data_IF_491226351716
#
_entry.id   IF_491226351716
#
_cell.length_a   1.000
_cell.length_b   1.000
_cell.length_c   1.000
_cell.angle_alpha   90.00
_cell.angle_beta   90.00
_cell.angle_gamma   90.00
#
_symmetry.space_group_name_H-M   'P 1'
#
loop_
_entity.id
_entity.type
_entity.pdbx_description
1 polymer ?
#
# COMPACT_ATOMS: atom_id res chain seq x y z
N UNK A 1 -12.44 36.92 54.81
CA UNK A 1 -12.83 37.05 53.53
C UNK A 1 -12.44 35.94 52.50
N UNK A 2 -13.78 34.79 52.45
CA UNK A 2 -13.66 33.91 51.74
C UNK A 2 -13.96 34.28 50.31
N UNK A 3 -13.12 33.59 49.04
CA UNK A 3 -13.60 33.97 47.69
C UNK A 3 -13.99 32.40 47.43
N UNK A 4 -15.47 32.71 46.89
CA UNK A 4 -16.35 31.34 46.96
C UNK A 4 -15.87 31.11 45.48
N UNK A 5 -15.07 29.97 45.20
CA UNK A 5 -15.35 29.26 43.53
C UNK A 5 -15.78 28.17 43.20
N UNK A 6 -17.52 28.76 43.63
CA UNK A 6 -18.49 27.67 43.15
C UNK A 6 -18.81 27.78 41.39
N UNK A 7 -18.99 28.55 41.12
CA UNK A 7 -19.55 28.62 39.66
C UNK A 7 -18.56 28.11 38.53
N UNK A 8 -16.89 27.89 38.74
CA UNK A 8 -15.99 27.20 37.89
C UNK A 8 -16.32 26.08 37.55
N UNK A 9 -16.17 25.03 38.76
CA UNK A 9 -16.57 23.75 39.05
C UNK A 9 -17.38 23.30 38.60
N UNK A 10 -18.66 23.81 38.48
CA UNK A 10 -20.07 23.72 37.79
C UNK A 10 -20.09 23.64 36.36
N UNK A 11 -19.25 24.25 35.80
CA UNK A 11 -19.08 24.65 34.26
C UNK A 11 -18.41 23.39 33.83
N UNK A 12 -17.09 23.52 34.47
CA UNK A 12 -16.17 21.66 34.17
C UNK A 12 -17.48 20.69 34.23
N UNK A 13 -18.08 20.55 35.16
CA UNK A 13 -19.02 19.23 34.92
C UNK A 13 -19.94 19.42 34.08
N UNK A 14 -20.40 20.27 33.55
CA UNK A 14 -21.13 20.39 32.47
C UNK A 14 -20.49 20.17 30.99
N UNK A 15 -19.09 20.72 31.11
CA UNK A 15 -18.23 20.37 29.57
C UNK A 15 -18.11 18.67 29.87
N UNK A 16 -18.22 18.17 30.77
CA UNK A 16 -18.16 16.83 30.83
C UNK A 16 -19.60 15.88 31.01
N UNK A 17 -20.37 16.69 31.13
CA UNK A 17 -21.69 16.13 30.48
C UNK A 17 -22.82 16.31 29.60
N UNK A 18 -21.95 17.07 28.28
CA UNK A 18 -21.77 17.04 27.05
C UNK A 18 -22.78 16.05 26.23
N UNK A 19 -24.26 15.77 26.74
CA UNK A 19 -25.00 14.80 26.12
C UNK A 19 -25.68 15.35 24.73
N UNK A 20 -24.62 16.44 23.99
CA UNK A 20 -24.82 16.90 22.69
C UNK A 20 -24.02 16.19 21.84
N UNK A 21 -23.25 15.52 22.00
CA UNK A 21 -22.26 14.85 20.94
C UNK A 21 -22.98 13.67 20.89
N UNK A 22 -23.56 13.42 20.07
CA UNK A 22 -23.92 12.03 19.08
C UNK A 22 -22.80 11.04 19.04
N UNK A 23 -21.84 10.69 20.39
CA UNK A 23 -20.97 9.67 20.04
C UNK A 23 -21.56 8.23 19.33
N UNK A 24 -20.77 8.32 18.51
CA UNK A 24 -21.08 7.43 17.48
C UNK A 24 -21.55 5.84 18.38
N UNK A 25 -22.26 5.07 18.36
CA UNK A 25 -22.44 3.47 18.89
C UNK A 25 -21.38 2.95 18.64
N UNK A 26 -20.96 2.64 19.96
CA UNK A 26 -19.71 1.60 19.97
C UNK A 26 -20.11 0.21 19.05
N UNK A 27 -18.90 0.06 18.28
CA UNK A 27 -18.74 -1.04 17.71
C UNK A 27 -19.58 -2.58 18.63
N UNK A 28 -20.29 -3.40 18.22
CA UNK A 28 -20.29 -4.63 19.18
C UNK A 28 -19.54 -5.39 19.35
N UNK A 29 -19.15 -5.18 20.68
CA UNK A 29 -17.91 -6.61 20.84
C UNK A 29 -17.54 -7.61 20.20
N UNK A 30 -18.68 -8.56 20.10
CA UNK A 30 -18.60 -10.04 19.50
C UNK A 30 -17.90 -9.55 17.80
N UNK A 31 -18.51 -7.81 17.63
CA UNK A 31 -17.85 -7.42 16.09
C UNK A 31 -16.47 -7.70 15.73
N UNK A 32 -15.75 -6.42 17.50
CA UNK A 32 -14.32 -6.99 17.73
C UNK A 32 -13.71 -7.94 17.74
N UNK A 33 -14.26 -8.48 18.77
CA UNK A 33 -12.93 -9.63 19.06
C UNK A 33 -13.76 -11.23 17.78
N UNK A 34 -14.34 -10.76 16.92
CA UNK A 34 -14.74 -11.65 15.18
C UNK A 34 -13.12 -11.92 14.73
N UNK A 35 -12.72 -13.49 14.82
CA UNK A 35 -11.53 -13.74 14.34
C UNK A 35 -11.39 -13.42 12.89
N UNK A 36 -10.48 -12.57 12.17
CA UNK A 36 -10.43 -11.93 11.51
C UNK A 36 -10.72 -13.16 9.65
N UNK A 37 -11.13 -12.99 9.04
CA UNK A 37 -11.05 -13.93 8.12
C UNK A 37 -9.91 -13.93 7.05
N UNK A 38 -8.92 -15.17 6.94
CA UNK A 38 -7.72 -15.14 6.31
C UNK A 38 -8.55 -15.55 5.04
N UNK A 39 -7.45 -14.36 4.11
CA UNK A 39 -7.84 -14.10 2.97
C UNK A 39 -7.44 -15.74 1.92
N UNK A 40 -8.19 -16.25 0.95
CA UNK A 40 -7.68 -17.51 0.42
C UNK A 40 -5.99 -17.95 0.02
N UNK A 41 -5.83 -16.50 -0.21
CA UNK A 41 -4.05 -16.70 -0.95
C UNK A 41 -3.09 -17.02 0.60
N UNK A 42 -4.10 -16.64 1.66
CA UNK A 42 -3.06 -17.23 2.83
C UNK A 42 -2.98 -18.18 3.54
N UNK A 43 -4.07 -19.45 3.07
CA UNK A 43 -4.66 -20.55 3.45
C UNK A 43 -3.00 -21.13 4.16
N UNK A 44 -2.00 -21.20 3.33
CA UNK A 44 -1.02 -22.00 3.91
C UNK A 44 -0.03 -21.28 4.60
N UNK A 45 -0.09 -19.49 5.04
CA UNK A 45 0.51 -19.17 6.08
C UNK A 45 -0.31 -19.55 7.46
N UNK A 46 -1.70 -19.58 7.24
CA UNK A 46 -2.63 -19.67 8.41
C UNK A 46 -1.96 -21.72 8.65
N UNK A 47 -1.99 -22.43 8.05
CA UNK A 47 -1.85 -23.70 8.59
C UNK A 47 -0.72 -23.96 9.06
N UNK A 48 0.16 -23.48 8.30
CA UNK A 48 2.08 -23.73 8.67
C UNK A 48 3.07 -22.81 7.95
N UNK A 49 2.66 -21.86 9.07
CA UNK A 49 3.91 -20.82 9.35
C UNK A 49 5.16 -21.11 8.92
N UNK A 50 6.09 -22.00 9.98
CA UNK A 50 7.30 -22.37 9.39
C UNK A 50 7.61 -23.00 8.31
N UNK A 51 6.33 -23.13 7.88
CA UNK A 51 6.61 -23.41 5.80
C UNK A 51 7.15 -22.34 5.13
N UNK A 52 6.23 -21.42 5.83
CA UNK A 52 6.45 -19.63 4.77
C UNK A 52 7.63 -19.27 5.05
N UNK A 53 8.11 -19.37 6.41
CA UNK A 53 9.50 -18.65 6.68
C UNK A 53 10.53 -19.43 6.15
N UNK A 54 10.24 -21.21 6.61
CA UNK A 54 11.82 -21.64 5.73
C UNK A 54 11.27 -21.46 4.21
N UNK A 55 10.48 -21.17 3.64
CA UNK A 55 10.48 -21.12 1.70
C UNK A 55 10.97 -19.72 1.42
N UNK A 56 10.84 -18.31 2.23
CA UNK A 56 10.95 -17.17 2.49
C UNK A 56 12.74 -17.18 2.27
N UNK A 57 12.93 -17.71 3.57
CA UNK A 57 14.87 -18.25 4.35
C UNK A 57 15.38 -18.71 2.75
N UNK A 58 15.06 -19.81 2.02
CA UNK A 58 15.47 -20.52 0.84
C UNK A 58 14.92 -19.64 -0.28
N UNK A 59 14.06 -18.80 -0.25
CA UNK A 59 14.15 -17.58 -1.26
C UNK A 59 15.40 -16.46 -1.64
N UNK A 60 15.29 -16.13 -0.50
CA UNK A 60 16.51 -14.97 0.26
C UNK A 60 17.53 -15.34 -0.46
N UNK A 61 18.06 -17.10 0.17
CA UNK A 61 19.31 -17.56 0.10
C UNK A 61 19.84 -17.81 -1.34
N UNK A 62 18.46 -18.42 -2.26
CA UNK A 62 19.16 -18.23 -3.94
C UNK A 62 19.09 -17.09 -4.43
N UNK A 63 18.34 -15.84 -3.98
CA UNK A 63 18.41 -14.43 -4.45
C UNK A 63 19.58 -14.17 -4.04
N UNK A 64 20.27 -14.39 -2.72
CA UNK A 64 21.58 -13.35 -2.49
C UNK A 64 22.79 -14.11 -3.44
N UNK A 65 22.34 -15.91 -3.47
CA UNK A 65 23.69 -15.84 -4.92
C UNK A 65 23.76 -15.30 -5.98
N UNK A 66 22.12 -15.15 -6.49
CA UNK A 66 22.38 -14.37 -7.75
C UNK A 66 22.51 -13.05 -8.02
N UNK A 67 22.57 -12.26 -6.60
CA UNK A 67 22.83 -11.00 -6.62
C UNK A 67 24.10 -10.81 -6.31
N UNK A 68 25.20 -12.35 -6.07
CA UNK A 68 26.77 -12.21 -5.55
C UNK A 68 27.15 -12.69 -7.41
N UNK A 69 26.72 -13.64 -8.01
CA UNK A 69 27.01 -13.70 -9.19
C UNK A 69 26.41 -12.75 -10.71
N UNK A 70 25.27 -11.34 -10.21
CA UNK A 70 24.83 -10.35 -10.83
C UNK A 70 25.48 -9.19 -10.08
N UNK A 71 26.38 -8.63 -10.02
CA UNK A 71 27.25 -7.87 -9.27
C UNK A 71 26.54 -6.26 -10.16
N UNK A 72 26.70 -5.53 -9.00
CA UNK A 72 25.96 -4.49 -9.11
C UNK A 72 26.47 -3.59 -10.29
N UNK A 73 27.83 -3.89 -10.77
CA UNK A 73 28.57 -3.06 -11.92
C UNK A 73 27.98 -3.37 -13.10
N UNK A 74 27.33 -5.15 -13.14
CA UNK A 74 26.54 -5.45 -14.00
C UNK A 74 25.05 -5.14 -14.75
N UNK A 75 23.93 -4.91 -13.10
CA UNK A 75 23.05 -4.18 -13.60
C UNK A 75 23.40 -2.45 -13.65
N UNK A 76 24.54 -1.76 -13.56
CA UNK A 76 24.61 -0.24 -13.20
C UNK A 76 25.85 0.19 -14.26
N UNK A 77 25.39 -0.63 -15.42
CA UNK A 77 26.01 0.64 -16.71
C UNK A 77 25.00 1.43 -17.40
N UNK A 78 24.98 2.97 -16.18
CA UNK A 78 23.76 4.04 -16.37
C UNK A 78 24.11 4.58 -17.73
N UNK A 79 25.11 4.38 -18.24
CA UNK A 79 25.36 4.76 -19.43
C UNK A 79 24.74 4.12 -20.90
N UNK A 80 24.89 2.60 -20.98
CA UNK A 80 24.01 1.75 -21.32
C UNK A 80 22.81 1.69 -20.64
N UNK A 81 22.20 2.17 -19.61
CA UNK A 81 20.84 1.83 -19.29
C UNK A 81 19.85 3.23 -20.21
N UNK A 82 20.80 4.43 -20.26
CA UNK A 82 20.06 5.63 -20.79
C UNK A 82 20.24 5.25 -21.70
N UNK A 83 21.52 4.73 -22.56
CA UNK A 83 21.42 4.79 -24.42
C UNK A 83 20.22 3.73 -24.69
N UNK A 84 19.98 2.25 -23.98
CA UNK A 84 18.75 1.53 -24.12
C UNK A 84 17.01 2.46 -24.19
N UNK A 85 17.28 3.12 -23.18
CA UNK A 85 15.93 3.89 -22.72
C UNK A 85 15.95 4.94 -23.80
N UNK A 86 16.91 5.64 -24.62
CA UNK A 86 16.66 6.73 -25.72
C UNK A 86 16.49 5.77 -26.93
N UNK A 87 16.92 4.82 -27.57
CA UNK A 87 16.50 3.47 -28.57
C UNK A 87 14.81 3.47 -27.87
N UNK A 88 13.97 2.84 -26.83
CA UNK A 88 13.06 2.50 -27.07
C UNK A 88 12.16 4.12 -27.06
N UNK A 89 12.38 5.33 -26.35
CA UNK A 89 12.09 6.60 -26.44
C UNK A 89 11.56 6.44 -28.38
N UNK A 90 12.80 6.90 -29.03
CA UNK A 90 13.33 7.16 -30.47
C UNK A 90 11.88 6.08 -30.90
N UNK A 91 11.69 5.08 -30.77
CA UNK A 91 11.21 3.44 -31.57
C UNK A 91 9.80 4.21 -31.07
N UNK A 92 9.22 4.64 -29.63
CA UNK A 92 7.79 4.84 -29.25
C UNK A 92 7.33 5.88 -30.55
N UNK A 93 7.88 7.03 -30.19
CA UNK A 93 7.88 8.23 -31.22
C UNK A 93 7.67 8.02 -32.82
N UNK A 94 8.42 7.41 -33.25
CA UNK A 94 8.44 6.60 -34.57
C UNK A 94 6.76 5.80 -34.78
N UNK A 95 6.62 4.91 -33.70
CA UNK A 95 5.37 4.42 -33.69
C UNK A 95 4.38 5.10 -33.59
N UNK A 96 4.44 6.06 -33.02
CA UNK A 96 3.19 6.98 -32.58
C UNK A 96 3.09 7.98 -33.58
N UNK A 97 4.18 8.45 -34.67
CA UNK A 97 4.21 9.09 -35.95
C UNK A 97 3.51 7.93 -37.06
N UNK A 98 3.65 6.58 -36.83
CA UNK A 98 3.12 5.93 -38.26
C UNK A 98 1.47 5.69 -37.67
N UNK A 99 0.95 5.73 -36.56
CA UNK A 99 -0.10 5.73 -36.00
C UNK A 99 -1.22 6.81 -36.50
N UNK A 100 -1.98 6.33 -37.19
CA UNK A 100 -2.65 8.04 -37.41
C UNK A 100 -3.66 7.70 -36.31
N UNK A 101 -3.82 8.87 -35.90
CA UNK A 101 -4.94 9.26 -34.89
C UNK A 101 -6.64 8.90 -35.36
N UNK A 102 -6.88 7.82 -34.49
CA UNK A 102 -8.25 7.75 -35.48
C UNK A 102 -9.31 8.89 -34.73
N UNK A 103 -9.90 10.12 -35.89
CA UNK A 103 -10.65 10.97 -35.39
C UNK A 103 -12.02 11.24 -35.07
N UNK A 104 -11.98 9.57 -34.60
CA UNK A 104 -13.31 9.52 -33.38
C UNK A 104 -13.21 7.85 -32.98
N UNK A 105 -12.70 7.89 -31.85
CA UNK A 105 -12.64 6.96 -30.46
C UNK A 105 -13.61 5.45 -30.50
N UNK A 106 -14.72 6.23 -30.90
CA UNK A 106 -16.01 5.25 -31.15
C UNK A 106 -16.37 4.49 -32.53
N UNK A 107 -15.19 5.08 -33.43
CA UNK A 107 -15.31 4.61 -34.57
C UNK A 107 -15.00 3.10 -35.05
N UNK A 108 -15.26 1.91 -35.95
CA UNK A 108 -15.01 0.79 -35.72
C UNK A 108 -13.55 0.38 -36.46
N UNK A 109 -13.63 1.59 -37.64
CA UNK A 109 -12.50 1.25 -38.58
C UNK A 109 -11.74 2.45 -38.44
N UNK A 110 -10.20 2.22 -38.19
CA UNK A 110 -9.08 2.68 -38.71
C UNK A 110 -8.62 2.00 -39.64
#
# INVERSE_FOLDING_TARGET
>A
MAIRPLPALALLLAACADHGIDYPALMPTDQLLAEPAIPGHADIAATSPDQVASDLAAAGAALAVSQAEVTAAEVGNDAELAARAEALRRRAEAMSAETTPCADPEATEC
#
